data_IF_724383280213
#
_entry.id   IF_724383280213
#
_cell.length_a   1.000
_cell.length_b   1.000
_cell.length_c   1.000
_cell.angle_alpha   90.00
_cell.angle_beta   90.00
_cell.angle_gamma   90.00
#
_symmetry.space_group_name_H-M   'P 1'
#
loop_
_entity.id
_entity.type
_entity.pdbx_description
1 polymer ?
#
# COMPACT_ATOMS: atom_id res chain seq x y z
N UNK A 1 13.50 -3.59 -6.35
CA UNK A 1 13.65 -3.70 -7.49
C UNK A 1 12.40 -3.67 -8.51
N UNK A 2 11.48 -2.64 -8.93
CA UNK A 2 10.30 -2.55 -9.70
C UNK A 2 10.46 -3.73 -11.21
N UNK A 3 9.89 -4.83 -11.15
CA UNK A 3 10.15 -6.18 -12.02
C UNK A 3 8.97 -5.76 -13.26
N UNK A 4 9.33 -4.76 -14.19
CA UNK A 4 8.96 -4.52 -15.57
C UNK A 4 10.11 -3.57 -15.43
N UNK A 5 10.71 -3.78 -16.78
CA UNK A 5 11.72 -3.21 -17.32
C UNK A 5 12.04 -1.34 -17.65
N UNK A 6 11.07 -0.57 -16.70
CA UNK A 6 11.08 0.60 -16.64
C UNK A 6 11.42 1.36 -15.44
N UNK A 7 12.98 1.16 -15.47
CA UNK A 7 13.37 1.69 -13.78
C UNK A 7 12.82 3.54 -14.03
N UNK A 8 12.69 4.15 -12.36
CA UNK A 8 12.60 5.67 -12.47
C UNK A 8 13.27 6.75 -13.40
N UNK A 9 14.51 6.21 -13.94
CA UNK A 9 15.38 7.13 -14.74
C UNK A 9 14.58 6.89 -15.88
N UNK A 10 14.95 5.79 -16.77
CA UNK A 10 14.41 5.61 -18.13
C UNK A 10 12.92 6.28 -18.16
N UNK A 11 11.70 6.03 -16.97
CA UNK A 11 10.52 6.98 -17.06
C UNK A 11 10.66 8.43 -17.19
N UNK A 12 11.85 8.83 -16.45
CA UNK A 12 12.03 10.47 -15.65
C UNK A 12 12.47 10.78 -17.27
N UNK A 13 13.69 10.31 -18.16
CA UNK A 13 14.18 10.32 -19.57
C UNK A 13 12.84 10.41 -20.12
N UNK A 14 12.38 9.23 -20.67
CA UNK A 14 11.30 8.98 -21.63
C UNK A 14 10.23 9.71 -21.87
N UNK A 15 10.00 10.74 -20.30
CA UNK A 15 8.82 11.76 -20.20
C UNK A 15 9.51 13.23 -20.17
N UNK A 16 10.94 13.51 -20.64
CA UNK A 16 11.32 14.62 -20.19
C UNK A 16 11.15 15.27 -18.15
N UNK A 17 11.28 14.29 -17.55
CA UNK A 17 10.65 14.74 -15.98
C UNK A 17 11.95 14.99 -15.68
N UNK A 18 12.21 15.39 -14.29
CA UNK A 18 13.00 15.54 -13.76
C UNK A 18 12.88 14.42 -12.86
N UNK A 19 14.03 13.04 -12.26
CA UNK A 19 14.17 11.94 -11.75
C UNK A 19 13.49 12.15 -10.37
N UNK A 20 13.57 13.34 -9.74
CA UNK A 20 13.36 13.64 -8.62
C UNK A 20 11.59 13.86 -7.95
N UNK A 21 10.84 14.11 -9.69
CA UNK A 21 9.83 13.88 -9.72
C UNK A 21 9.15 12.60 -9.76
N UNK A 22 9.62 12.05 -11.11
CA UNK A 22 9.50 10.85 -10.72
C UNK A 22 9.05 9.31 -9.46
N UNK A 23 10.38 9.98 -8.85
CA UNK A 23 10.84 9.47 -7.68
C UNK A 23 9.54 9.33 -6.35
N UNK A 24 9.11 10.75 -6.03
CA UNK A 24 8.52 10.99 -5.71
C UNK A 24 6.61 10.65 -6.02
N UNK A 25 6.75 10.79 -6.95
CA UNK A 25 5.44 10.21 -7.56
C UNK A 25 5.53 9.01 -7.33
N UNK A 26 6.38 8.06 -7.78
CA UNK A 26 6.57 6.73 -7.45
C UNK A 26 6.26 6.02 -5.72
N UNK A 27 6.83 6.87 -5.10
CA UNK A 27 6.83 6.71 -3.38
C UNK A 27 4.73 7.06 -3.20
N UNK A 28 4.64 8.35 -3.61
CA UNK A 28 3.59 8.51 -3.39
C UNK A 28 2.54 7.51 -3.72
N UNK A 29 2.68 6.94 -4.97
CA UNK A 29 1.57 5.60 -5.75
C UNK A 29 2.20 4.90 -4.55
N UNK A 30 2.62 4.31 -4.58
CA UNK A 30 3.29 2.87 -3.72
C UNK A 30 2.14 3.21 -2.48
N UNK A 31 2.38 4.24 -1.39
CA UNK A 31 1.87 4.66 -0.18
C UNK A 31 0.20 4.58 -0.53
N UNK A 32 0.24 5.37 -1.36
CA UNK A 32 -1.55 4.94 -1.99
C UNK A 32 -2.14 3.90 -1.85
N UNK A 33 -1.90 2.55 -2.78
CA UNK A 33 -1.66 1.60 -2.77
C UNK A 33 -1.26 0.66 -1.62
N UNK A 34 -0.54 0.59 -0.71
CA UNK A 34 -0.29 0.19 0.91
C UNK A 34 -1.87 0.48 1.78
N UNK A 35 -2.05 2.16 1.37
CA UNK A 35 -3.35 2.64 2.35
C UNK A 35 -4.52 2.14 2.02
N UNK A 36 -4.72 2.20 0.86
CA UNK A 36 -5.69 1.54 0.05
C UNK A 36 -6.21 0.33 0.85
N UNK A 37 -5.32 -0.91 0.89
CA UNK A 37 -4.92 -2.08 0.99
C UNK A 37 -5.53 -2.46 2.65
N UNK A 38 -4.82 -1.55 3.48
CA UNK A 38 -5.28 -1.36 4.67
C UNK A 38 -6.21 -0.77 5.06
N UNK A 39 -6.97 0.21 4.29
CA UNK A 39 -8.05 1.00 4.64
C UNK A 39 -9.55 -0.31 3.78
N UNK A 40 -9.05 -0.85 3.28
CA UNK A 40 -9.83 -2.20 2.68
C UNK A 40 -9.94 -3.44 3.71
N UNK A 41 -8.84 -3.68 4.69
CA UNK A 41 -8.72 -4.52 5.16
C UNK A 41 -9.41 -4.33 6.29
N UNK A 42 -9.21 -3.65 7.06
CA UNK A 42 -10.48 -2.20 8.20
C UNK A 42 -11.90 -2.36 7.64
N UNK A 43 -12.43 -1.92 6.71
CA UNK A 43 -13.55 -1.48 6.70
C UNK A 43 -14.29 -2.57 5.73
N UNK A 44 -13.28 -3.84 4.61
CA UNK A 44 -14.22 -4.69 4.24
C UNK A 44 -13.53 -5.67 4.47
N UNK A 45 -13.61 -6.30 5.49
CA UNK A 45 -12.54 -7.58 5.94
C UNK A 45 -13.38 -8.64 5.68
N UNK A 46 -14.53 -8.48 5.64
CA UNK A 46 -15.59 -9.71 5.28
C UNK A 46 -15.67 -10.29 4.18
N UNK A 47 -14.99 -9.36 3.55
CA UNK A 47 -14.18 -9.66 1.91
C UNK A 47 -13.39 -10.80 2.03
N UNK A 48 -11.94 -10.88 2.79
CA UNK A 48 -11.22 -11.68 3.25
C UNK A 48 -11.51 -13.43 3.63
N UNK A 49 -11.75 -14.04 3.39
CA UNK A 49 -11.82 -15.16 4.17
C UNK A 49 -10.13 -15.29 5.31
N UNK A 50 -10.73 -16.21 6.20
CA UNK A 50 -8.98 -16.60 7.32
C UNK A 50 -8.12 -17.32 6.34
N UNK A 51 -8.75 -17.71 5.49
CA UNK A 51 -7.25 -18.15 4.51
C UNK A 51 -6.49 -17.42 3.76
N UNK A 52 -7.33 -16.22 3.73
CA UNK A 52 -7.25 -15.41 2.18
C UNK A 52 -6.14 -14.31 3.20
N UNK A 53 -6.40 -14.12 4.52
CA UNK A 53 -5.67 -13.45 5.60
C UNK A 53 -4.19 -13.95 6.39
N UNK A 54 -4.18 -15.49 6.52
CA UNK A 54 -3.51 -16.53 6.70
C UNK A 54 -2.19 -15.92 5.02
N UNK A 55 -2.74 -16.38 4.01
CA UNK A 55 -2.03 -16.32 3.39
C UNK A 55 -1.15 -14.75 2.65
N UNK A 56 -2.17 -14.16 3.29
CA UNK A 56 -1.21 -12.66 3.31
C UNK A 56 -0.68 -12.41 3.96
N UNK A 57 -0.65 -12.86 5.21
CA UNK A 57 0.28 -12.93 6.17
C UNK A 57 1.39 -13.33 6.25
N UNK A 58 1.52 -14.87 5.28
CA UNK A 58 2.61 -15.44 4.71
C UNK A 58 3.45 -14.87 4.21
N UNK A 59 2.61 -13.82 3.11
CA UNK A 59 3.53 -13.12 1.94
C UNK A 59 4.19 -12.53 2.61
N UNK A 60 3.45 -11.08 3.39
CA UNK A 60 4.04 -9.76 4.22
C UNK A 60 5.31 -10.29 4.49
N UNK A 61 4.74 -11.51 5.72
CA UNK A 61 6.04 -12.09 6.51
C UNK A 61 7.93 -12.03 6.45
N UNK A 62 8.44 -12.59 5.31
CA UNK A 62 9.43 -12.28 4.24
C UNK A 62 10.15 -11.15 4.23
N UNK A 63 8.93 -9.91 3.60
CA UNK A 63 9.16 -9.09 2.86
C UNK A 63 10.20 -8.04 3.87
N UNK A 64 11.44 -7.07 3.38
CA UNK A 64 11.43 -5.54 4.13
C UNK A 64 10.40 -5.10 4.13
N UNK A 65 10.94 -4.06 5.04
CA UNK A 65 9.85 -3.03 5.53
C UNK A 65 9.88 -2.02 4.31
N UNK A 66 9.90 -2.11 3.36
CA UNK A 66 10.04 -0.78 2.14
C UNK A 66 8.47 -0.93 1.53
N UNK A 67 7.91 0.25 1.82
CA UNK A 67 6.41 0.34 0.83
C UNK A 67 6.51 -0.23 -0.62
N UNK A 68 7.57 -0.02 -1.25
CA UNK A 68 7.65 -0.63 -2.47
C UNK A 68 7.24 -2.14 -3.16
N UNK A 69 8.13 -2.84 -1.83
CA UNK A 69 7.80 -4.44 -1.91
C UNK A 69 6.71 -4.61 -1.38
N UNK A 70 6.36 -4.05 -0.72
CA UNK A 70 4.67 -4.34 0.04
C UNK A 70 4.08 -3.87 -0.89
N UNK A 71 3.72 -2.52 -1.42
CA UNK A 71 2.63 -2.39 -2.50
C UNK A 71 3.00 -3.32 -3.21
N UNK A 72 3.88 -3.60 -3.95
CA UNK A 72 4.02 -4.77 -5.15
C UNK A 72 3.65 -5.82 -4.73
N UNK A 73 4.38 -6.69 -3.71
CA UNK A 73 3.58 -8.10 -3.52
C UNK A 73 2.18 -8.10 -2.96
N UNK A 74 1.05 -6.99 -2.32
CA UNK A 74 -0.08 -7.21 -2.31
C UNK A 74 -0.91 -7.01 -3.76
N UNK A 75 0.14 -5.69 -4.93
CA UNK A 75 -0.85 -6.02 -5.61
C UNK A 75 -1.03 -7.57 -6.83
N UNK A 76 0.51 -7.96 -6.91
CA UNK A 76 0.63 -8.89 -7.13
C UNK A 76 -0.27 -10.19 -6.37
N UNK A 77 -0.47 -10.52 -5.15
CA UNK A 77 -2.24 -11.34 -4.78
C UNK A 77 -2.74 -11.00 -4.87
N UNK A 78 -3.23 -10.20 -5.30
CA UNK A 78 -4.24 -9.26 -6.04
C UNK A 78 -4.89 -9.75 -6.88
N UNK A 79 -3.84 -9.91 -8.01
CA UNK A 79 -4.30 -10.45 -9.50
C UNK A 79 -4.25 -11.55 -9.02
N UNK A 80 -4.54 -12.60 -8.19
CA UNK A 80 -4.65 -14.06 -8.19
C UNK A 80 -5.94 -14.34 -8.71
N UNK A 81 -6.70 -15.26 -9.51
CA UNK A 81 -8.14 -15.67 -10.04
C UNK A 81 -9.15 -15.02 -8.41
N UNK A 82 -8.25 -15.71 -7.56
CA UNK A 82 -9.81 -15.96 -6.46
C UNK A 82 -9.93 -14.83 -5.72
N UNK A 83 -9.00 -13.78 -5.91
CA UNK A 83 -9.44 -12.36 -5.31
C UNK A 83 -9.50 -10.98 -5.86
N UNK A 84 -10.37 -11.61 -7.23
CA UNK A 84 -11.10 -10.35 -8.11
C UNK A 84 -12.14 -9.55 -7.45
N UNK A 85 -12.79 -10.19 -6.49
CA UNK A 85 -13.65 -8.88 -5.70
C UNK A 85 -12.83 -7.73 -4.52
N UNK A 86 -11.64 -8.85 -4.19
CA UNK A 86 -11.01 -7.77 -3.06
C UNK A 86 -9.90 -6.61 -4.13
N UNK A 87 -9.39 -7.24 -5.26
CA UNK A 87 -9.09 -6.38 -6.29
C UNK A 87 -9.82 -5.27 -7.13
N UNK A 88 -11.18 -5.85 -6.86
CA UNK A 88 -12.37 -4.10 -7.67
C UNK A 88 -12.14 -3.52 -6.19
N UNK A 89 -12.45 -4.14 -5.44
CA UNK A 89 -12.98 -3.35 -3.57
C UNK A 89 -11.79 -2.06 -3.30
N UNK A 90 -10.35 -2.61 -3.93
CA UNK A 90 -9.13 -2.13 -3.67
C UNK A 90 -8.90 -0.99 -5.00
N UNK A 91 -9.25 -1.25 -6.10
CA UNK A 91 -9.22 -0.20 -6.98
C UNK A 91 -10.50 1.21 -7.26
N UNK A 92 -11.57 0.46 -6.54
CA UNK A 92 -12.72 1.36 -6.15
C UNK A 92 -11.98 2.81 -4.83
N UNK A 93 -11.32 1.88 -4.06
CA UNK A 93 -10.64 2.38 -2.56
C UNK A 93 -9.43 3.55 -3.19
N UNK A 94 -8.29 3.07 -3.92
CA UNK A 94 -7.89 3.68 -4.70
C UNK A 94 -7.86 5.17 -5.57
N UNK A 95 -9.12 5.15 -6.12
CA UNK A 95 -9.82 6.23 -7.28
C UNK A 95 -10.74 6.85 -5.77
N UNK A 96 -11.19 6.66 -4.58
CA UNK A 96 -11.53 7.59 -3.44
C UNK A 96 -10.58 8.15 -2.91
N UNK A 97 -9.33 7.59 -2.38
CA UNK A 97 -8.55 8.32 -1.77
C UNK A 97 -7.84 9.22 -2.17
N UNK A 98 -8.64 10.49 -1.68
CA UNK A 98 -7.53 11.66 -1.33
C UNK A 98 -6.56 11.59 -0.33
N UNK A 99 -5.64 11.58 -0.18
CA UNK A 99 -4.28 11.22 0.51
C UNK A 99 -4.88 12.88 2.01
N UNK A 100 -5.18 13.30 1.26
CA UNK A 100 -5.16 14.94 2.24
C UNK A 100 -6.39 15.22 3.30
N UNK A 101 -7.42 14.18 2.57
CA UNK A 101 -8.41 13.38 3.73
C UNK A 101 -7.98 12.27 4.55
N UNK A 102 -7.17 11.15 4.43
CA UNK A 102 -7.43 10.35 5.57
C UNK A 102 -7.91 10.56 6.66
N UNK A 103 -8.73 10.04 7.18
CA UNK A 103 -9.15 9.95 8.87
C UNK A 103 -7.68 10.29 10.06
N UNK A 104 -8.37 10.49 10.81
CA UNK A 104 -7.49 10.49 12.21
C UNK A 104 -7.02 9.43 12.94
N UNK A 105 -7.07 7.99 12.50
CA UNK A 105 -7.14 6.78 12.43
C UNK A 105 -5.65 6.19 12.07
N UNK A 106 -5.46 6.93 10.75
CA UNK A 106 -4.52 7.02 9.87
C UNK A 106 -3.45 8.26 9.94
N UNK A 107 -3.95 9.31 10.29
CA UNK A 107 -3.15 10.15 10.83
C UNK A 107 -2.75 10.36 12.52
N UNK A 108 -2.05 9.32 13.05
CA UNK A 108 -1.81 9.39 14.49
C UNK A 108 -1.86 10.78 15.06
N UNK A 109 -2.41 11.40 15.89
CA UNK A 109 -2.09 12.40 16.82
C UNK A 109 -1.70 13.04 16.53
N UNK A 110 -1.66 15.18 16.01
CA UNK A 110 -0.89 15.54 15.58
C UNK A 110 -0.59 16.34 16.66
N UNK A 111 0.29 15.92 17.62
CA UNK A 111 0.82 16.41 18.81
C UNK A 111 2.24 17.52 17.81
N UNK A 112 2.09 18.59 17.68
CA UNK A 112 3.50 18.55 16.64
C UNK A 112 5.22 19.13 17.91
N UNK A 113 5.49 17.77 18.14
CA UNK A 113 6.74 17.77 18.13
C UNK A 113 7.17 16.56 18.47
N UNK A 114 8.19 16.30 17.78
CA UNK A 114 9.14 15.45 17.31
C UNK A 114 8.45 14.57 16.11
N UNK A 115 8.67 14.77 14.83
CA UNK A 115 8.68 14.05 13.68
C UNK A 115 9.12 12.93 13.10
N UNK A 116 7.74 11.56 13.58
CA UNK A 116 7.66 10.21 13.66
C UNK A 116 7.00 10.62 12.66
N UNK A 117 7.23 10.31 11.25
CA UNK A 117 6.18 10.17 10.26
C UNK A 117 5.89 9.05 10.16
N UNK A 118 4.58 8.79 10.46
CA UNK A 118 3.09 7.72 10.49
C UNK A 118 3.62 6.84 9.13
N UNK A 119 4.85 6.48 8.47
CA UNK A 119 5.36 6.05 7.27
C UNK A 119 4.39 4.68 7.28
N UNK A 120 3.42 4.51 6.45
CA UNK A 120 3.02 3.68 5.86
C UNK A 120 4.22 2.60 5.99
N UNK A 121 4.48 0.93 7.30
CA UNK A 121 4.97 0.01 7.47
C UNK A 121 4.90 -1.48 7.73
N UNK A 122 5.29 -2.41 7.38
CA UNK A 122 5.47 -3.92 7.62
C UNK A 122 4.18 -3.99 8.96
N UNK A 123 4.76 -3.47 10.23
CA UNK A 123 4.09 -3.78 11.22
C UNK A 123 2.76 -3.56 11.27
N UNK A 124 2.10 -1.91 10.62
CA UNK A 124 1.07 -1.69 10.38
C UNK A 124 0.10 -2.59 9.75
N UNK A 125 0.51 -3.12 8.87
CA UNK A 125 -0.01 -3.69 7.73
C UNK A 125 0.04 -5.23 8.60
N UNK A 126 0.36 -5.63 8.96
CA UNK A 126 0.39 -6.68 9.83
C UNK A 126 -0.67 -7.32 10.83
N UNK A 127 -1.23 -5.81 11.43
CA UNK A 127 -1.70 -5.62 12.88
C UNK A 127 -3.10 -5.54 11.64
N UNK A 128 -3.18 -4.64 10.72
CA UNK A 128 -4.50 -4.51 9.97
C UNK A 128 -4.82 -5.85 9.67
N UNK A 129 -4.03 -6.96 9.22
CA UNK A 129 -4.34 -8.15 8.60
C UNK A 129 -5.04 -9.21 9.59
N UNK A 130 -4.63 -8.67 11.15
CA UNK A 130 -4.57 -9.73 12.01
C UNK A 130 -5.93 -9.29 12.54
N UNK A 131 -6.31 -7.95 12.59
CA UNK A 131 -7.69 -6.97 12.73
C UNK A 131 -7.43 -6.45 14.33
N UNK A 132 -6.23 -6.14 13.93
CA UNK A 132 -5.79 -5.38 15.57
C UNK A 132 -5.59 -3.87 15.24
N UNK A 133 -6.62 -2.84 14.47
CA UNK A 133 -6.38 -1.94 14.15
C UNK A 133 -7.57 -0.73 14.34
#
# INVERSE_FOLDING_TARGET
MLQLGLNFPTIAEGLDLPLDVVQRVGESFQRQHVTAFMKLLKENRSLFSQEALAELAELVAPLPDEVADLAFAIALWLRKPPYSAQLNAWKQLLNTIDISNLNPVFRGDCDPVNTTEVTVNKQLLQRAIQGEA
#
